data_IF_192421014872
#
_entry.id   IF_192421014872
#
_cell.length_a   1.000
_cell.length_b   1.000
_cell.length_c   1.000
_cell.angle_alpha   90.00
_cell.angle_beta   90.00
_cell.angle_gamma   90.00
#
_symmetry.space_group_name_H-M   'P 1'
#
loop_
_entity.id
_entity.type
_entity.pdbx_description
1 polymer ?
#
# COMPACT_ATOMS: atom_id res chain seq x y z
N UNK A 1 -2.60 -9.92 -15.39
CA UNK A 1 -3.34 -8.95 -14.60
C UNK A 1 -4.22 -8.19 -15.06
N UNK A 2 -5.33 -7.65 -15.11
CA UNK A 2 -6.28 -6.98 -15.49
C UNK A 2 -6.36 -5.25 -15.13
N UNK A 3 -6.39 -5.60 -13.28
CA UNK A 3 -6.76 -4.75 -12.43
C UNK A 3 -5.67 -4.49 -11.39
N UNK A 4 -5.57 -3.64 -10.93
CA UNK A 4 -4.97 -3.95 -9.30
C UNK A 4 -5.74 -3.43 -8.33
N UNK A 5 -7.32 -4.08 -7.64
CA UNK A 5 -8.03 -3.85 -6.90
C UNK A 5 -7.36 -4.42 -5.24
N UNK A 6 -6.69 -5.35 -4.62
CA UNK A 6 -6.92 -5.89 -3.71
C UNK A 6 -5.14 -6.78 -4.01
N UNK A 7 -4.47 -6.81 -2.92
CA UNK A 7 -3.44 -8.13 -3.43
C UNK A 7 -3.83 -9.93 -3.66
N UNK A 8 -5.33 -9.50 -2.33
CA UNK A 8 -5.62 -10.94 -2.90
C UNK A 8 -5.53 -11.18 -4.39
N UNK A 9 -5.81 -10.70 -5.37
CA UNK A 9 -6.29 -11.19 -6.82
C UNK A 9 -5.07 -11.53 -7.48
N UNK A 10 -3.78 -10.83 -6.97
CA UNK A 10 -2.54 -11.43 -7.71
C UNK A 10 -1.77 -12.54 -7.37
N UNK A 11 -1.10 -13.09 -8.05
CA UNK A 11 -0.60 -14.42 -8.29
C UNK A 11 1.03 -13.77 -7.12
N UNK A 12 1.89 -14.89 -7.10
CA UNK A 12 3.00 -14.84 -6.36
C UNK A 12 3.82 -13.93 -7.54
N UNK A 13 4.25 -14.34 -8.65
CA UNK A 13 4.31 -14.40 -9.94
C UNK A 13 4.24 -12.75 -10.98
N UNK A 14 3.09 -12.65 -10.46
CA UNK A 14 2.81 -11.08 -10.82
C UNK A 14 3.31 -9.87 -9.85
N UNK A 15 3.24 -10.02 -8.31
CA UNK A 15 3.52 -9.32 -7.70
C UNK A 15 4.83 -9.59 -7.77
N UNK A 16 6.18 -10.32 -7.74
CA UNK A 16 7.41 -10.31 -8.09
C UNK A 16 7.65 -9.48 -9.68
N UNK A 17 6.90 -9.92 -10.37
CA UNK A 17 6.86 -9.17 -11.61
C UNK A 17 6.88 -7.63 -11.26
N UNK A 18 5.54 -7.57 -10.87
CA UNK A 18 5.49 -5.68 -10.51
C UNK A 18 6.78 -5.08 -9.84
N UNK A 19 7.37 -5.95 -8.85
CA UNK A 19 8.34 -5.40 -8.07
C UNK A 19 10.25 -5.82 -9.37
N UNK A 20 9.87 -6.46 -10.06
CA UNK A 20 11.23 -6.29 -11.03
C UNK A 20 11.11 -5.14 -11.99
N UNK A 21 10.12 -4.82 -12.20
CA UNK A 21 9.78 -3.63 -13.45
C UNK A 21 9.76 -2.26 -12.57
N UNK A 22 9.51 -2.37 -11.34
CA UNK A 22 9.61 -1.28 -10.34
C UNK A 22 11.48 -0.98 -10.01
N UNK A 23 11.91 -2.22 -10.16
CA UNK A 23 13.38 -1.79 -10.25
C UNK A 23 14.25 -1.40 -11.09
N UNK A 24 13.75 -1.55 -12.29
CA UNK A 24 13.84 -1.61 -13.29
C UNK A 24 13.64 0.10 -13.48
N UNK A 25 12.33 0.80 -13.39
CA UNK A 25 11.94 1.94 -13.20
C UNK A 25 12.81 2.57 -11.98
N UNK A 26 13.52 2.44 -11.41
CA UNK A 26 13.80 2.99 -10.12
C UNK A 26 15.34 3.32 -11.11
N UNK A 27 15.75 2.46 -11.19
CA UNK A 27 17.26 2.32 -12.04
C UNK A 27 17.12 3.37 -13.30
N UNK A 28 16.52 3.31 -14.15
CA UNK A 28 16.39 4.17 -14.96
C UNK A 28 16.15 5.66 -14.11
N UNK A 29 15.11 6.00 -13.33
CA UNK A 29 15.07 6.89 -13.20
C UNK A 29 16.52 7.53 -12.58
N UNK A 30 17.16 6.62 -11.37
CA UNK A 30 18.55 7.36 -11.25
C UNK A 30 19.87 7.22 -11.80
N UNK A 31 19.78 6.81 -13.60
CA UNK A 31 20.68 6.82 -14.09
C UNK A 31 20.32 8.11 -15.35
N UNK A 32 19.13 8.66 -15.06
CA UNK A 32 18.30 9.83 -16.21
C UNK A 32 18.08 8.56 -17.59
N UNK A 33 17.65 7.45 -17.27
CA UNK A 33 17.69 7.03 -18.69
C UNK A 33 16.02 7.09 -19.34
N UNK A 34 15.84 7.71 -20.69
CA UNK A 34 14.55 8.01 -20.68
C UNK A 34 13.76 6.60 -20.51
N UNK A 35 12.39 6.80 -20.65
CA UNK A 35 11.45 5.13 -20.61
C UNK A 35 9.88 5.39 -20.87
N UNK A 36 9.80 6.40 -21.82
CA UNK A 36 8.47 7.08 -21.79
C UNK A 36 7.74 5.96 -22.34
N UNK A 37 7.27 4.78 -21.21
CA UNK A 37 6.66 3.82 -21.82
C UNK A 37 5.11 3.82 -21.57
N UNK A 38 4.51 5.26 -21.86
CA UNK A 38 2.99 5.09 -21.67
C UNK A 38 2.97 6.65 -22.43
N UNK A 39 3.81 6.54 -23.38
CA UNK A 39 3.62 8.38 -24.05
C UNK A 39 1.69 7.95 -25.19
N UNK A 40 1.51 9.15 -24.91
CA UNK A 40 0.33 9.48 -25.57
C UNK A 40 -0.88 8.67 -24.77
N UNK A 41 -0.87 8.05 -23.50
CA UNK A 41 -1.72 7.46 -22.52
C UNK A 41 -2.05 8.41 -21.45
N UNK A 42 -3.40 8.42 -20.67
CA UNK A 42 -4.01 9.07 -19.93
C UNK A 42 -4.64 8.78 -18.94
N UNK A 43 -4.12 8.86 -17.79
CA UNK A 43 -4.83 8.46 -16.26
C UNK A 43 -5.70 8.95 -15.69
N UNK A 44 -7.16 8.59 -15.72
CA UNK A 44 -8.24 9.21 -14.83
C UNK A 44 -7.74 9.03 -13.72
N UNK A 45 -7.39 9.53 -12.29
CA UNK A 45 -7.38 10.18 -10.96
C UNK A 45 -8.62 10.44 -10.25
N UNK A 46 -9.49 9.14 -9.19
CA UNK A 46 -10.85 9.79 -8.89
C UNK A 46 -9.91 9.91 -7.49
N UNK A 47 -10.43 11.17 -6.74
CA UNK A 47 -9.99 11.27 -5.22
C UNK A 47 -11.42 11.36 -4.80
N UNK A 48 -11.79 10.40 -3.81
CA UNK A 48 -13.19 10.37 -2.42
C UNK A 48 -12.14 10.87 -1.24
N UNK A 49 -11.24 10.40 -0.73
CA UNK A 49 -10.08 10.61 0.08
C UNK A 49 -9.25 11.60 -0.24
N UNK A 50 -8.48 12.37 0.46
CA UNK A 50 -7.31 13.45 -0.04
C UNK A 50 -6.15 13.10 0.03
N UNK A 51 -4.97 13.11 -0.41
CA UNK A 51 -3.52 12.54 -0.30
C UNK A 51 -2.64 13.33 -1.41
N UNK A 52 -1.74 13.93 -0.36
CA UNK A 52 -0.64 14.36 -1.47
C UNK A 52 0.32 13.07 -1.92
N UNK A 53 0.71 12.47 -1.22
CA UNK A 53 1.71 11.14 -1.93
C UNK A 53 0.84 10.61 -3.01
N UNK A 54 0.06 10.04 -2.75
CA UNK A 54 -0.88 9.09 -3.94
C UNK A 54 -0.91 10.08 -5.18
N UNK A 55 -1.09 11.25 -4.86
CA UNK A 55 -1.28 12.56 -6.07
C UNK A 55 -0.20 12.77 -6.96
N UNK A 56 0.81 13.08 -5.86
CA UNK A 56 1.97 13.52 -6.74
C UNK A 56 2.87 12.24 -7.62
N UNK A 57 2.91 10.95 -6.81
CA UNK A 57 3.20 10.29 -6.70
C UNK A 57 2.69 9.52 -8.45
N UNK A 58 1.96 9.44 -8.23
CA UNK A 58 0.85 8.97 -9.66
C UNK A 58 0.87 10.57 -10.98
N UNK A 59 0.74 11.30 -10.72
CA UNK A 59 1.04 12.29 -11.68
C UNK A 59 2.82 12.19 -11.99
N UNK A 60 3.34 12.59 -11.31
CA UNK A 60 4.72 12.47 -11.57
C UNK A 60 5.11 11.07 -12.32
N UNK A 61 4.66 9.99 -12.04
CA UNK A 61 4.97 8.36 -12.49
C UNK A 61 4.53 8.97 -13.75
N UNK A 62 2.38 9.21 -14.40
CA UNK A 62 2.52 9.02 -15.44
C UNK A 62 3.40 10.29 -16.46
N UNK A 63 4.11 11.28 -16.02
CA UNK A 63 4.70 12.44 -16.82
C UNK A 63 5.80 11.86 -16.91
N UNK A 64 6.55 10.99 -16.32
CA UNK A 64 8.12 10.34 -16.01
C UNK A 64 7.94 9.27 -17.01
N UNK A 65 6.49 8.46 -17.26
CA UNK A 65 6.51 7.35 -18.39
C UNK A 65 5.61 8.15 -19.71
N UNK A 66 5.69 9.53 -19.82
CA UNK A 66 5.66 10.37 -21.23
C UNK A 66 3.66 10.25 -21.16
N UNK A 67 3.12 10.02 -19.93
CA UNK A 67 1.44 10.04 -20.46
C UNK A 67 1.41 11.19 -19.67
N UNK A 68 -0.19 11.36 -19.74
CA UNK A 68 -1.04 12.21 -18.44
C UNK A 68 -1.61 12.16 -17.59
N UNK A 69 -1.80 12.39 -16.80
CA UNK A 69 -2.56 12.23 -15.60
C UNK A 69 -4.14 13.23 -15.22
N UNK A 70 -5.00 13.25 -15.29
CA UNK A 70 -6.32 13.63 -14.70
C UNK A 70 -6.98 13.54 -13.31
N UNK A 71 -6.23 15.27 -12.70
CA UNK A 71 -6.80 14.51 -11.41
C UNK A 71 -8.78 14.99 -11.10
N UNK A 72 -9.55 13.93 -10.81
CA UNK A 72 -10.69 14.21 -10.41
C UNK A 72 -11.16 14.28 -9.16
N UNK A 73 -11.53 15.04 -8.27
CA UNK A 73 -12.31 15.39 -7.13
C UNK A 73 -13.32 14.73 -6.92
N UNK A 74 -13.67 13.75 -5.81
CA UNK A 74 -15.27 13.63 -6.08
C UNK A 74 -15.97 14.75 -5.11
N UNK A 75 -15.63 15.59 -4.76
CA UNK A 75 -16.48 16.82 -4.47
C UNK A 75 -17.14 17.20 -5.43
N UNK A 76 -16.44 17.40 -6.50
CA UNK A 76 -16.45 18.57 -8.24
C UNK A 76 -16.55 17.93 -9.21
N UNK A 77 -16.82 16.37 -9.00
CA UNK A 77 -17.05 15.50 -10.01
C UNK A 77 -18.78 14.75 -9.70
N UNK A 78 -19.11 14.62 -11.25
CA UNK A 78 -20.62 13.74 -10.59
C UNK A 78 -20.91 12.75 -9.86
N UNK A 79 -20.17 12.04 -9.60
CA UNK A 79 -19.64 10.60 -8.78
C UNK A 79 -20.65 11.41 -7.49
N UNK A 80 -19.38 12.49 -6.56
CA UNK A 80 -19.99 13.31 -5.82
C UNK A 80 -21.27 13.71 -6.15
N UNK A 81 -22.05 13.70 -6.61
CA UNK A 81 -23.23 14.18 -6.87
C UNK A 81 -24.65 12.99 -7.39
N UNK A 82 -24.20 11.80 -7.18
CA UNK A 82 -24.70 10.89 -7.17
C UNK A 82 -24.72 10.01 -8.64
N UNK A 83 -24.31 10.39 -9.57
CA UNK A 83 -23.73 9.65 -10.47
C UNK A 83 -23.40 8.18 -10.52
N UNK A 84 -23.99 6.59 -10.97
CA UNK A 84 -23.84 5.73 -10.80
C UNK A 84 -22.33 5.30 -11.04
N UNK A 85 -21.79 4.61 -10.09
CA UNK A 85 -20.20 4.11 -10.51
C UNK A 85 -20.18 3.64 -11.80
N UNK A 86 -20.66 3.03 -11.99
CA UNK A 86 -21.08 2.21 -13.93
C UNK A 86 -20.98 3.03 -14.78
N UNK A 87 -21.59 3.80 -14.66
CA UNK A 87 -21.85 4.97 -15.66
C UNK A 87 -20.50 6.19 -16.14
N UNK A 88 -20.36 6.08 -14.61
CA UNK A 88 -18.46 7.13 -15.08
C UNK A 88 -17.72 6.18 -15.08
N UNK A 89 -17.43 4.77 -15.08
CA UNK A 89 -16.85 3.60 -15.63
C UNK A 89 -16.63 3.53 -17.02
N UNK A 90 -17.65 3.49 -17.64
CA UNK A 90 -18.44 3.80 -19.25
C UNK A 90 -17.74 5.02 -19.99
N UNK A 91 -17.96 6.36 -19.01
CA UNK A 91 -17.54 7.28 -19.67
C UNK A 91 -16.08 7.46 -19.97
N UNK A 92 -15.48 7.33 -18.85
CA UNK A 92 -13.72 7.65 -18.19
C UNK A 92 -13.40 6.33 -19.41
N UNK A 93 -13.69 5.14 -19.64
CA UNK A 93 -13.35 3.96 -20.54
C UNK A 93 -13.32 4.45 -21.85
N UNK A 94 -14.04 5.54 -22.32
CA UNK A 94 -14.09 6.00 -23.48
C UNK A 94 -12.75 7.22 -24.06
N UNK A 95 -12.74 7.65 -22.57
CA UNK A 95 -12.17 8.56 -23.10
C UNK A 95 -10.17 8.65 -22.10
N UNK A 96 -10.24 7.87 -21.75
CA UNK A 96 -8.88 7.38 -20.62
C UNK A 96 -8.80 6.17 -21.28
N UNK A 97 -7.17 5.94 -20.63
CA UNK A 97 -6.13 4.41 -20.82
C UNK A 97 -6.28 3.64 -19.60
N UNK A 98 -6.34 4.69 -18.51
CA UNK A 98 -6.95 3.40 -17.29
C UNK A 98 -7.49 4.82 -15.98
N UNK A 99 -7.68 4.18 -15.18
CA UNK A 99 -8.36 4.76 -13.94
C UNK A 99 -8.26 4.63 -12.33
N UNK A 100 -7.44 5.51 -11.39
CA UNK A 100 -6.71 5.43 -10.24
C UNK A 100 -8.07 5.83 -9.35
N UNK A 101 -8.37 4.96 -8.37
CA UNK A 101 -9.90 5.65 -7.55
C UNK A 101 -9.17 5.31 -6.00
N UNK A 102 -9.03 6.44 -5.06
CA UNK A 102 -8.92 6.45 -3.80
C UNK A 102 -10.08 7.10 -2.90
N UNK A 103 -10.75 5.70 -2.74
CA UNK A 103 -12.25 6.22 -1.86
C UNK A 103 -12.22 5.28 -0.82
N UNK A 104 -13.42 4.95 -0.29
CA UNK A 104 -13.57 4.14 1.01
C UNK A 104 -13.83 2.72 0.82
N UNK A 105 -15.07 2.54 0.34
CA UNK A 105 -15.59 1.35 -0.14
C UNK A 105 -14.64 0.38 -0.91
N UNK A 106 -14.46 -1.08 -0.76
CA UNK A 106 -13.60 -1.74 -1.64
C UNK A 106 -14.55 -2.51 -3.00
N UNK A 107 -15.68 -2.31 -2.26
CA UNK A 107 -16.87 -3.06 -3.66
C UNK A 107 -17.32 -1.87 -4.53
N UNK A 108 -17.06 -0.43 -4.04
CA UNK A 108 -17.09 0.43 -5.14
C UNK A 108 -16.36 0.30 -6.39
N UNK A 109 -14.35 -0.18 -5.76
CA UNK A 109 -13.53 0.19 -6.68
C UNK A 109 -14.11 -1.07 -7.59
N UNK A 110 -14.22 -2.39 -6.95
CA UNK A 110 -14.61 -3.51 -7.69
C UNK A 110 -15.64 -3.52 -8.54
N UNK A 111 -17.01 -2.52 -8.40
CA UNK A 111 -18.11 -2.11 -9.39
C UNK A 111 -17.45 -1.46 -10.46
N UNK A 112 -16.32 -0.56 -10.23
CA UNK A 112 -15.82 0.35 -10.65
C UNK A 112 -14.98 -0.55 -12.27
N UNK A 113 -14.25 -1.10 -11.76
CA UNK A 113 -13.47 -2.48 -12.38
C UNK A 113 -14.31 -3.50 -13.63
N UNK A 114 -15.21 -3.73 -12.87
CA UNK A 114 -16.30 -4.76 -13.62
C UNK A 114 -16.87 -3.90 -14.44
N UNK A 115 -17.42 -2.39 -14.13
CA UNK A 115 -17.95 -1.66 -16.07
C UNK A 115 -17.25 -0.67 -16.50
N UNK A 116 -15.46 -1.08 -16.23
CA UNK A 116 -14.87 -0.14 -16.87
C UNK A 116 -13.93 -1.44 -18.24
N UNK A 117 -14.04 -0.89 -19.20
CA UNK A 117 -13.30 -1.49 -20.34
C UNK A 117 -11.68 -1.31 -19.97
N UNK A 118 -11.53 -0.48 -19.34
CA UNK A 118 -9.75 0.26 -19.04
C UNK A 118 -9.82 -0.34 -18.01
N UNK A 119 -7.97 -0.35 -17.66
CA UNK A 119 -7.86 -0.98 -16.09
C UNK A 119 -8.35 -0.27 -14.94
N UNK A 120 -8.53 -0.67 -13.68
CA UNK A 120 -8.57 0.31 -13.01
C UNK A 120 -7.47 -0.08 -11.72
N UNK A 121 -7.06 0.90 -10.66
CA UNK A 121 -6.15 0.68 -9.92
C UNK A 121 -6.53 1.05 -8.66
N UNK A 122 -6.85 0.53 -7.57
CA UNK A 122 -6.75 1.31 -6.04
C UNK A 122 -6.16 2.08 -5.38
N UNK A 123 -5.82 2.83 -5.36
CA UNK A 123 -4.89 3.59 -4.67
C UNK A 123 -5.27 4.06 -3.38
N UNK A 124 -6.31 3.29 -2.85
CA UNK A 124 -6.40 2.75 -1.25
C UNK A 124 -8.18 2.57 -1.12
N UNK A 125 -8.61 2.13 -0.70
CA UNK A 125 -9.84 1.88 0.47
C UNK A 125 -9.66 1.49 1.89
N UNK A 126 -10.58 1.25 2.42
CA UNK A 126 -10.64 0.83 4.06
C UNK A 126 -10.00 -0.34 4.22
N UNK A 127 -10.37 -1.02 3.01
CA UNK A 127 -10.08 -2.85 3.12
C UNK A 127 -8.64 -3.22 2.90
N UNK A 128 -7.92 -1.97 1.69
CA UNK A 128 -7.14 -2.53 1.27
C UNK A 128 -6.25 -1.44 0.69
N UNK A 129 -4.79 -1.17 0.65
CA UNK A 129 -4.05 0.14 0.07
C UNK A 129 -2.49 -1.50 -0.85
N UNK A 130 -2.69 -1.70 -2.18
CA UNK A 130 -1.94 -2.28 -2.73
C UNK A 130 -1.02 -1.93 -3.50
N UNK A 131 -0.70 -0.36 -4.09
CA UNK A 131 0.27 0.02 -4.29
C UNK A 131 1.48 0.68 -2.67
N UNK A 132 0.87 0.48 -1.63
CA UNK A 132 1.91 0.86 -0.35
C UNK A 132 2.56 -0.40 -0.38
N UNK A 133 1.87 -1.62 -0.13
CA UNK A 133 2.34 -2.76 0.33
C UNK A 133 3.66 -3.05 -0.97
N UNK A 134 3.35 -2.58 -2.36
CA UNK A 134 4.18 -3.06 -2.71
C UNK A 134 5.23 -2.33 -3.17
N UNK A 135 5.77 -1.25 -2.45
CA UNK A 135 6.24 -0.25 -2.75
C UNK A 135 7.42 -0.50 -1.07
N UNK A 136 6.45 -0.95 -0.09
CA UNK A 136 7.20 -1.95 1.31
C UNK A 136 8.02 -2.74 0.83
N UNK A 137 7.23 -3.65 0.01
CA UNK A 137 8.05 -5.06 -0.39
C UNK A 137 9.01 -4.88 -1.36
N UNK A 138 9.21 -3.76 -2.13
CA UNK A 138 10.57 -3.36 -2.77
C UNK A 138 11.74 -2.38 -1.90
N UNK A 139 11.54 -1.72 -1.07
CA UNK A 139 12.44 -1.21 -0.06
C UNK A 139 12.46 -2.53 0.90
N UNK A 140 11.76 -3.51 1.07
CA UNK A 140 12.46 -4.34 2.36
C UNK A 140 13.25 -5.34 1.36
N UNK A 141 13.11 -5.62 0.09
CA UNK A 141 13.78 -6.12 -0.93
C UNK A 141 15.29 -5.89 -1.43
N UNK A 142 14.79 -3.84 -1.67
CA UNK A 142 16.28 -3.41 -1.67
C UNK A 142 17.20 -3.28 -0.42
N UNK A 143 16.89 -3.55 0.50
CA UNK A 143 17.27 -3.41 2.07
C UNK A 143 17.99 -4.94 2.59
N UNK A 144 17.32 -6.18 2.21
CA UNK A 144 17.59 -6.74 2.85
C UNK A 144 18.03 -8.41 1.32
N UNK A 145 18.22 -7.87 0.10
CA UNK A 145 18.19 -8.74 -0.88
C UNK A 145 17.21 -9.95 -1.33
N UNK A 146 16.73 -9.97 -0.06
CA UNK A 146 15.52 -11.36 -0.32
C UNK A 146 14.51 -10.82 0.08
N UNK A 147 13.17 -11.61 0.52
CA UNK A 147 11.61 -11.49 0.51
C UNK A 147 11.10 -12.74 1.30
N UNK A 148 11.74 -13.77 0.72
CA UNK A 148 11.14 -15.51 1.36
C UNK A 148 11.98 -15.64 2.28
N UNK A 149 11.71 -15.92 3.30
CA UNK A 149 11.96 -16.18 4.85
C UNK A 149 12.11 -15.40 5.76
N UNK A 150 11.94 -14.17 5.57
CA UNK A 150 12.36 -12.82 6.05
C UNK A 150 11.29 -12.95 7.11
N UNK A 151 10.77 -12.62 8.32
CA UNK A 151 9.93 -12.04 9.52
C UNK A 151 9.49 -10.87 9.22
N UNK A 152 8.56 -10.18 9.17
CA UNK A 152 7.94 -8.65 9.50
C UNK A 152 6.81 -8.75 10.21
N UNK A 153 6.63 -8.11 11.72
CA UNK A 153 6.13 -7.85 12.67
C UNK A 153 5.33 -6.40 12.16
N UNK A 154 3.56 -6.37 12.33
CA UNK A 154 3.02 -5.33 12.51
C UNK A 154 2.60 -5.26 13.42
N UNK A 155 2.59 -4.02 13.95
CA UNK A 155 2.22 -3.30 15.53
C UNK A 155 0.89 -2.30 15.40
N UNK A 156 -0.23 -2.08 15.60
CA UNK A 156 -0.99 -1.23 15.50
C UNK A 156 -2.54 -1.43 15.10
N UNK A 157 -3.41 -0.78 14.73
CA UNK A 157 -4.56 -1.21 13.93
C UNK A 157 -4.74 -1.82 12.79
N UNK A 158 -6.14 -2.90 12.85
CA UNK A 158 -6.20 -3.99 11.96
C UNK A 158 -6.74 -3.12 10.92
N UNK A 159 -6.57 -2.63 10.47
CA UNK A 159 -6.54 -1.43 9.59
C UNK A 159 -6.30 -1.90 7.33
N UNK A 160 -6.59 -1.48 6.80
CA UNK A 160 -6.03 -1.69 5.08
C UNK A 160 -4.93 -2.12 5.05
N UNK A 161 -4.15 -0.98 5.88
CA UNK A 161 -2.07 -1.60 6.00
C UNK A 161 -2.18 -3.03 5.86
N UNK A 162 -2.37 -3.32 7.16
CA UNK A 162 -2.12 -4.96 7.76
C UNK A 162 -2.65 -5.73 6.76
N UNK A 163 -4.09 -5.12 6.60
CA UNK A 163 -5.20 -6.15 5.80
C UNK A 163 -3.66 -6.62 4.37
N UNK A 164 -3.51 -5.62 4.03
CA UNK A 164 -2.81 -5.56 2.49
C UNK A 164 -1.24 -6.50 2.85
N UNK A 165 -0.38 -5.87 4.09
CA UNK A 165 0.43 -6.53 4.46
C UNK A 165 0.40 -8.20 4.55
N UNK A 166 -0.05 -8.53 5.49
CA UNK A 166 -0.25 -10.05 5.51
C UNK A 166 -0.58 -10.64 4.26
N UNK A 167 -1.27 -10.36 3.45
CA UNK A 167 -1.49 -11.03 1.94
C UNK A 167 -0.17 -10.44 0.82
N UNK A 168 0.24 -9.20 1.20
CA UNK A 168 1.56 -9.21 -0.04
C UNK A 168 2.57 -9.88 0.52
N UNK A 169 3.06 -9.89 2.05
CA UNK A 169 4.06 -10.43 2.65
C UNK A 169 4.07 -12.41 2.62
N UNK A 170 2.81 -12.72 2.89
CA UNK A 170 2.73 -14.39 2.65
C UNK A 170 2.56 -14.57 1.32
N UNK A 171 2.47 -14.22 0.55
CA UNK A 171 2.36 -14.38 -0.88
C UNK A 171 3.59 -14.46 -1.36
N UNK A 172 4.52 -13.28 -1.05
CA UNK A 172 6.11 -13.81 -1.54
C UNK A 172 7.36 -14.76 -0.22
N UNK A 173 6.54 -15.39 0.38
CA UNK A 173 7.43 -16.38 1.02
C UNK A 173 7.75 -15.63 2.64
N UNK A 174 7.44 -14.20 2.62
CA UNK A 174 7.87 -13.96 4.15
C UNK A 174 7.22 -14.37 5.23
N UNK A 175 7.33 -14.50 6.32
CA UNK A 175 6.67 -14.60 7.59
C UNK A 175 6.12 -13.17 8.30
N UNK A 176 4.35 -13.27 9.00
CA UNK A 176 4.07 -12.48 9.23
C UNK A 176 3.53 -12.32 10.88
N UNK A 177 3.94 -11.60 11.53
CA UNK A 177 3.60 -11.29 12.78
C UNK A 177 2.86 -10.02 13.31
N UNK A 178 1.39 -10.10 13.85
CA UNK A 178 0.49 -9.10 14.01
C UNK A 178 0.44 -8.39 15.73
N UNK A 179 0.59 -7.77 16.16
CA UNK A 179 0.07 -7.24 17.16
C UNK A 179 -1.22 -6.10 17.20
N UNK A 180 -2.19 -6.32 17.43
CA UNK A 180 -3.16 -5.10 17.75
C UNK A 180 -4.11 -5.41 19.32
N UNK A 181 -4.62 -4.62 19.67
CA UNK A 181 -5.65 -4.65 20.86
C UNK A 181 -6.66 -5.54 20.19
N UNK A 182 -7.34 -6.08 21.18
CA UNK A 182 -8.81 -6.58 21.26
C UNK A 182 -9.84 -6.01 20.88
N UNK A 183 -10.37 -6.15 19.61
CA UNK A 183 -11.74 -5.94 18.93
C UNK A 183 -10.97 -4.75 17.80
N UNK A 184 -9.78 -4.69 17.35
CA UNK A 184 -8.94 -3.93 16.63
C UNK A 184 -8.06 -4.86 15.60
N UNK A 185 -8.87 -6.13 15.39
CA UNK A 185 -8.50 -7.23 14.35
C UNK A 185 -8.12 -6.91 13.04
N UNK A 186 -7.55 -7.55 12.04
CA UNK A 186 -7.82 -7.73 11.03
C UNK A 186 -8.66 -8.30 10.36
N UNK A 187 -9.06 -7.72 8.99
CA UNK A 187 -10.35 -8.30 8.51
C UNK A 187 -10.16 -9.76 8.53
N UNK A 188 -11.83 -10.19 8.48
CA UNK A 188 -12.07 -11.82 8.83
C UNK A 188 -11.50 -12.58 7.04
N UNK A 189 -12.02 -11.88 6.31
CA UNK A 189 -11.60 -12.39 4.83
C UNK A 189 -9.94 -13.08 5.07
N UNK A 190 -9.38 -11.25 5.38
CA UNK A 190 -7.46 -11.83 5.22
C UNK A 190 -6.73 -12.78 6.24
N UNK A 191 -7.71 -12.97 7.50
CA UNK A 191 -7.28 -13.87 8.12
C UNK A 191 -7.41 -14.96 7.56
N UNK A 192 -8.74 -15.31 6.78
CA UNK A 192 -9.04 -16.68 6.64
C UNK A 192 -7.88 -17.17 5.05
N UNK A 193 -7.42 -15.95 4.74
CA UNK A 193 -6.50 -16.21 3.59
C UNK A 193 -5.28 -16.37 4.37
N UNK A 194 -4.84 -15.83 5.77
CA UNK A 194 -3.67 -16.38 6.09
C UNK A 194 -3.69 -17.54 7.17
N UNK A 195 -5.02 -18.48 7.20
CA UNK A 195 -4.96 -19.69 7.66
C UNK A 195 -4.79 -20.57 6.85
N UNK A 196 -5.56 -20.35 5.76
CA UNK A 196 -5.20 -21.23 4.73
C UNK A 196 -3.94 -21.41 3.85
N UNK A 197 -3.37 -20.21 4.05
CA UNK A 197 -1.89 -20.34 3.52
C UNK A 197 -0.88 -21.72 4.57
N UNK A 198 -1.38 -21.59 5.98
CA UNK A 198 -1.43 -22.85 6.59
C UNK A 198 0.28 -22.78 7.63
N UNK A 199 1.07 -21.36 6.89
CA UNK A 199 1.91 -21.41 8.08
C UNK A 199 2.59 -19.61 7.81
N UNK A 200 3.46 -19.02 9.01
CA UNK A 200 4.11 -17.98 8.51
C UNK A 200 3.25 -16.82 8.86
N UNK A 201 2.08 -16.83 9.45
CA UNK A 201 1.04 -15.76 10.21
C UNK A 201 0.87 -16.23 12.29
N UNK A 202 0.56 -15.35 12.53
CA UNK A 202 0.63 -15.28 13.75
C UNK A 202 -0.14 -13.97 14.06
N UNK A 203 -1.09 -14.35 15.02
CA UNK A 203 -1.75 -12.79 15.78
C UNK A 203 -1.44 -12.79 17.21
N UNK A 204 -1.53 -11.69 17.45
CA UNK A 204 -0.89 -11.80 19.62
C UNK A 204 -1.16 -10.45 19.70
N UNK A 205 -1.20 -10.30 21.32
CA UNK A 205 -1.73 -9.30 21.27
C UNK A 205 -0.15 -8.51 22.59
N UNK A 206 0.60 -9.06 22.45
CA UNK A 206 1.65 -8.53 22.95
C UNK A 206 2.30 -8.18 21.71
N UNK A 207 2.99 -6.81 21.97
CA UNK A 207 3.94 -5.94 20.68
C UNK A 207 5.09 -6.82 21.24
N UNK A 208 5.72 -7.29 22.42
CA UNK A 208 7.03 -7.47 22.09
C UNK A 208 7.44 -8.79 21.59
N UNK A 209 6.01 -9.81 21.99
CA UNK A 209 6.05 -11.31 21.63
C UNK A 209 6.08 -11.45 19.81
N UNK A 210 4.98 -10.20 19.51
CA UNK A 210 5.07 -9.94 17.97
C UNK A 210 6.34 -9.45 17.09
N UNK A 211 7.42 -8.92 18.07
CA UNK A 211 8.71 -7.94 17.37
C UNK A 211 9.66 -8.90 17.81
N UNK A 212 9.70 -10.30 18.43
CA UNK A 212 10.61 -10.95 18.73
C UNK A 212 11.72 -11.56 17.75
N UNK A 213 12.39 -11.19 17.27
CA UNK A 213 13.70 -11.66 16.21
C UNK A 213 13.15 -11.46 14.75
N UNK A 214 12.35 -10.51 14.89
CA UNK A 214 11.73 -10.15 13.47
C UNK A 214 12.73 -9.05 12.65
N UNK A 215 12.98 -9.33 11.49
CA UNK A 215 13.81 -8.43 10.42
C UNK A 215 12.76 -6.95 9.91
N UNK A 216 11.79 -6.92 10.05
CA UNK A 216 10.92 -6.06 9.69
C UNK A 216 9.83 -5.71 10.86
N UNK A 217 9.77 -4.34 11.06
CA UNK A 217 8.74 -3.74 11.98
C UNK A 217 7.80 -3.05 10.71
N UNK A 218 6.75 -2.62 10.97
CA UNK A 218 6.02 -2.15 10.25
C UNK A 218 5.23 -1.33 11.47
N UNK A 219 4.71 0.20 11.46
CA UNK A 219 3.71 0.50 12.13
C UNK A 219 3.02 1.27 11.76
N UNK A 220 1.20 2.05 11.29
CA UNK A 220 0.46 2.85 10.51
C UNK A 220 0.05 3.66 12.26
N UNK A 221 -0.73 4.66 11.75
CA UNK A 221 -1.15 5.86 12.60
C UNK A 221 -2.70 4.84 13.23
N UNK A 222 -2.84 5.04 15.23
CA UNK A 222 -3.57 4.60 15.17
C UNK A 222 -5.48 4.71 15.25
N UNK A 223 -5.20 6.45 14.36
CA UNK A 223 -6.63 6.92 13.79
C UNK A 223 -6.48 7.29 12.48
N UNK A 224 -7.18 6.08 11.49
CA UNK A 224 -6.80 6.94 10.09
C UNK A 224 -7.64 7.99 10.02
N UNK A 225 -7.28 8.66 8.49
CA UNK A 225 -8.61 9.77 7.88
C UNK A 225 -9.95 9.51 7.96
N UNK A 226 -10.78 10.07 8.66
CA UNK A 226 -12.36 9.20 8.82
C UNK A 226 -12.78 8.97 10.20
N UNK A 227 -11.93 8.81 11.02
CA UNK A 227 -11.83 8.26 12.42
C UNK A 227 -11.17 9.18 13.22
N UNK A 228 -10.81 10.24 13.25
CA UNK A 228 -10.70 11.99 14.07
C UNK A 228 -11.55 11.87 14.84
N UNK A 229 -13.58 10.93 15.29
CA UNK A 229 -13.88 11.44 16.27
C UNK A 229 -13.65 9.97 17.54
N UNK A 230 -12.93 9.05 16.85
CA UNK A 230 -12.60 8.11 18.12
C UNK A 230 -10.95 8.42 17.94
N UNK A 231 -10.50 9.21 17.89
CA UNK A 231 -9.12 9.24 18.25
C UNK A 231 -8.80 9.27 19.80
N UNK A 232 -9.17 9.83 20.44
CA UNK A 232 -9.59 9.87 22.14
C UNK A 232 -9.71 8.57 22.61
N UNK A 233 -10.26 7.35 22.06
CA UNK A 233 -10.57 5.93 22.50
C UNK A 233 -9.71 5.26 21.83
N UNK A 234 -9.13 5.50 20.68
CA UNK A 234 -8.19 4.63 20.00
C UNK A 234 -6.78 4.78 20.58
N UNK A 235 -6.52 6.12 21.10
CA UNK A 235 -5.04 6.29 22.05
C UNK A 235 -5.04 5.91 23.29
N UNK A 236 -6.57 5.35 23.74
CA UNK A 236 -6.74 4.54 25.06
C UNK A 236 -6.40 3.26 24.69
N UNK A 237 -7.09 2.54 23.37
CA UNK A 237 -6.80 1.16 23.36
C UNK A 237 -5.52 0.75 22.97
N UNK A 238 -4.60 1.82 22.04
CA UNK A 238 -3.63 1.66 21.52
C UNK A 238 -2.44 1.40 22.67
N UNK A 239 -2.75 2.09 23.58
CA UNK A 239 -1.73 2.39 24.63
C UNK A 239 -0.60 1.22 24.86
N UNK A 240 0.65 1.28 24.65
CA UNK A 240 1.60 -0.67 24.86
C UNK A 240 2.01 -0.51 23.42
N UNK A 241 1.02 -0.06 22.04
CA UNK A 241 1.29 -0.54 20.73
C UNK A 241 2.47 0.24 20.19
N UNK A 242 3.44 0.97 20.87
CA UNK A 242 3.89 1.98 20.30
C UNK A 242 5.17 1.23 19.92
N UNK A 243 5.81 1.66 18.62
CA UNK A 243 7.17 1.59 18.03
C UNK A 243 7.79 2.24 19.16
N UNK A 244 8.75 1.38 19.94
CA UNK A 244 10.11 2.48 20.83
C UNK A 244 10.97 1.67 20.75
N UNK A 245 12.23 2.08 21.55
CA UNK A 245 13.26 1.36 21.96
C UNK A 245 13.58 0.05 22.63
N UNK A 246 12.64 0.05 23.69
CA UNK A 246 12.08 -1.09 24.08
C UNK A 246 11.89 -2.73 23.46
N UNK A 247 10.60 -2.37 21.93
CA UNK A 247 10.56 -3.26 21.28
C UNK A 247 11.54 -2.97 20.51
N UNK A 248 11.96 -2.18 19.55
CA UNK A 248 13.78 -2.50 19.04
C UNK A 248 14.31 -3.08 19.47
N UNK A 249 14.69 -3.19 20.62
CA UNK A 249 15.43 -4.33 20.95
C UNK A 249 15.05 -5.72 21.65
N UNK A 250 14.64 -6.52 20.98
CA UNK A 250 13.31 -7.80 21.20
C UNK A 250 14.01 -7.85 19.55
N UNK A 251 13.55 -6.77 18.46
CA UNK A 251 14.12 -7.31 17.28
C UNK A 251 15.41 -7.84 16.89
N UNK A 252 15.37 -8.54 15.59
CA UNK A 252 16.65 -8.90 15.11
C UNK A 252 17.69 -7.64 15.21
N UNK A 253 19.45 -7.40 15.28
CA UNK A 253 20.08 -6.29 15.24
C UNK A 253 20.01 -5.25 13.89
N UNK A 254 19.92 -5.74 12.96
CA UNK A 254 19.91 -5.55 11.13
C UNK A 254 17.82 -5.13 10.95
N UNK A 255 17.26 -5.35 12.19
CA UNK A 255 16.15 -4.74 11.94
C UNK A 255 15.43 -3.25 11.29
N UNK A 256 14.74 -3.02 10.28
CA UNK A 256 14.16 -1.65 9.57
C UNK A 256 13.24 -1.78 9.83
N UNK A 257 12.47 -0.59 10.18
CA UNK A 257 11.30 -0.28 10.09
C UNK A 257 10.67 0.73 8.81
N UNK A 258 9.72 0.52 8.69
CA UNK A 258 8.65 1.07 7.94
C UNK A 258 7.48 1.47 8.48
N UNK A 259 7.15 2.42 7.50
CA UNK A 259 6.12 3.51 7.98
C UNK A 259 5.05 4.40 6.94
N UNK A 260 4.02 3.95 6.11
CA UNK A 260 3.50 4.35 5.20
C UNK A 260 3.12 6.04 5.15
N UNK A 261 3.36 6.58 5.94
CA UNK A 261 3.22 7.99 6.75
C UNK A 261 1.58 8.48 6.28
N UNK A 262 1.18 9.79 7.03
CA UNK A 262 2.15 10.53 7.82
C UNK A 262 2.43 9.67 8.97
N UNK A 263 3.29 10.12 9.81
CA UNK A 263 3.85 9.13 11.39
C UNK A 263 3.60 10.49 12.64
N UNK A 264 2.95 9.74 13.52
CA UNK A 264 2.89 10.51 15.06
C UNK A 264 3.64 10.28 16.00
N UNK A 265 4.73 11.15 15.93
CA UNK A 265 5.71 11.09 16.53
C UNK A 265 5.19 11.19 17.77
N UNK A 266 5.59 10.08 19.13
CA UNK A 266 4.64 10.15 19.74
C UNK A 266 3.41 9.47 20.43
N UNK A 267 2.99 8.75 19.24
CA UNK A 267 1.96 8.08 19.25
C UNK A 267 1.70 6.25 18.95
N UNK A 268 2.41 6.06 17.41
CA UNK A 268 2.22 4.49 17.20
C UNK A 268 3.97 4.42 16.77
N UNK A 269 4.73 5.63 16.90
CA UNK A 269 5.92 5.37 16.83
C UNK A 269 7.03 6.60 17.75
N UNK A 270 7.90 6.32 18.67
CA UNK A 270 8.91 7.69 19.37
C UNK A 270 9.78 8.58 17.96
N UNK A 271 9.82 9.67 18.47
CA UNK A 271 10.95 10.62 17.48
C UNK A 271 11.96 9.62 17.51
N UNK A 272 12.97 9.16 18.41
CA UNK A 272 14.06 8.86 18.49
C UNK A 272 14.01 7.30 17.66
N UNK A 273 12.96 6.35 17.04
CA UNK A 273 12.96 4.98 16.60
C UNK A 273 12.63 5.98 15.07
N UNK A 274 12.19 6.85 15.09
CA UNK A 274 11.52 6.90 13.63
C UNK A 274 12.67 8.02 13.03
N UNK A 275 13.54 8.61 13.77
CA UNK A 275 14.53 9.47 12.66
C UNK A 275 15.94 8.47 12.67
N UNK A 276 15.93 7.89 13.81
CA UNK A 276 17.16 6.19 13.85
C UNK A 276 17.01 5.67 12.21
N UNK A 277 15.40 5.12 12.19
CA UNK A 277 15.11 4.67 10.71
C UNK A 277 14.06 5.32 9.55
N UNK A 278 14.70 7.11 9.42
CA UNK A 278 14.21 7.69 8.77
C UNK A 278 14.66 7.71 6.97
N UNK A 279 15.72 7.10 7.12
CA UNK A 279 16.66 6.62 5.63
C UNK A 279 15.51 5.50 4.97
N UNK A 280 14.93 4.45 5.42
CA UNK A 280 14.15 3.33 5.46
C UNK A 280 12.61 3.89 4.49
N UNK A 281 12.42 4.18 5.80
CA UNK A 281 11.07 5.58 5.57
C UNK A 281 10.84 6.18 4.38
N UNK A 282 11.82 6.86 4.39
CA UNK A 282 11.69 8.28 3.15
C UNK A 282 11.96 7.15 1.90
N UNK A 283 12.87 5.99 1.94
CA UNK A 283 13.35 5.37 0.60
C UNK A 283 11.85 4.52 -0.07
N UNK A 284 10.90 3.74 1.15
CA UNK A 284 9.69 3.54 1.13
C UNK A 284 8.71 4.43 0.40
N UNK A 285 8.60 5.98 0.92
CA UNK A 285 7.97 7.14 0.81
C UNK A 285 8.20 7.42 -1.23
N UNK A 286 9.85 7.16 -1.74
CA UNK A 286 10.14 6.78 -2.74
C UNK A 286 9.68 6.12 -4.06
N UNK A 287 9.61 4.68 -3.27
CA UNK A 287 9.40 3.80 -3.73
C UNK A 287 7.98 3.40 -4.01
N UNK A 288 6.94 4.29 -3.10
CA UNK A 288 5.89 4.72 -4.02
C UNK A 288 5.55 4.83 -5.18
N UNK A 289 6.36 6.16 -6.08
CA UNK A 289 7.14 6.06 -6.82
C UNK A 289 7.18 5.35 -8.17
N UNK A 290 7.75 4.28 -7.93
CA UNK A 290 8.59 3.10 -8.86
C UNK A 290 7.69 2.54 -8.91
N UNK A 291 7.01 1.27 -7.46
CA UNK A 291 6.19 0.51 -7.72
C UNK A 291 4.69 0.98 -8.73
N UNK A 292 4.23 2.37 -8.39
CA UNK A 292 2.93 2.73 -9.41
C UNK A 292 3.43 3.03 -10.67
N UNK A 293 4.45 3.05 -11.21
CA UNK A 293 5.25 3.35 -12.46
C UNK A 293 4.85 1.73 -12.81
N UNK A 294 5.58 0.72 -12.36
CA UNK A 294 5.26 -0.54 -12.02
C UNK A 294 4.01 -0.65 -12.96
N UNK A 295 2.90 -0.86 -11.73
CA UNK A 295 1.56 -0.99 -12.03
C UNK A 295 0.97 -0.52 -13.03
N UNK A 296 1.61 1.02 -13.60
CA UNK A 296 0.57 1.33 -14.79
C UNK A 296 1.40 1.05 -16.13
N UNK A 297 2.91 0.61 -15.85
CA UNK A 297 3.05 0.17 -17.21
C UNK A 297 2.97 -1.46 -17.49
N UNK A 298 2.72 -2.43 -16.80
CA UNK A 298 1.82 -3.65 -17.03
C UNK A 298 0.64 -3.44 -17.51
N UNK A 299 -0.13 -2.66 -16.75
CA UNK A 299 -1.74 -2.26 -16.89
C UNK A 299 -2.29 -1.59 -18.00
N UNK A 300 -1.58 -0.78 -18.55
CA UNK A 300 -1.66 -0.02 -19.69
C UNK A 300 -0.67 0.29 -20.73
N UNK A 301 0.51 -0.14 -20.50
CA UNK A 301 1.66 -0.50 -21.81
C UNK A 301 0.91 -1.20 -22.67
N UNK A 302 2.09 -1.40 -23.93
CA UNK A 302 2.09 -2.18 -24.66
C UNK A 302 2.09 -3.63 -24.41
N UNK A 303 2.65 -4.17 -23.33
CA UNK A 303 3.18 -5.32 -22.98
C UNK A 303 1.35 -5.91 -21.74
N UNK A 304 0.89 -5.24 -22.22
CA UNK A 304 -0.56 -5.48 -21.11
C UNK A 304 -1.07 -6.29 -21.94
N UNK A 305 -1.41 -6.84 -23.18
CA UNK A 305 -1.89 -7.33 -23.75
C UNK A 305 -1.58 -8.89 -23.92
#
# INVERSE_FOLDING_TARGET
MKDLLKLLDLSREEIVRILDVADQMKYDQKHRLPHPRLQGKTLAMIFEKNSTRTRVSFETGMFQLGGHALFLSGKDSQIGRGEPVEDTARVLSRYCDGIMIRTYSQEEVEKLARYADIPVINGLTDFAHPCQVLADLMTIRERKARLEGLKMCFIGDGNNMVNSLIVGCLKVGMEVSVACPEGYDPHPDVLAFAREAGHGFSLVRDPLEAAAGVDVVFTDVWASMGQEEEAAQRRAAFRGYQVNEALMAVTDPGCMVQHCLPAHRGEEITAEVFEAHAGEIFDEAENRLHAQKAVLCLLMGEDAR
#
